data_IF_650753544239
#
_entry.id   IF_650753544239
#
_cell.length_a   1.000
_cell.length_b   1.000
_cell.length_c   1.000
_cell.angle_alpha   90.00
_cell.angle_beta   90.00
_cell.angle_gamma   90.00
#
_symmetry.space_group_name_H-M   'P 1'
#
loop_
_entity.id
_entity.type
_entity.pdbx_description
1 polymer ?
#
# COMPACT_ATOMS: atom_id res chain seq x y z
N UNK A 1 -0.28 -10.86 -15.35
CA UNK A 1 -0.98 -10.22 -14.51
C UNK A 1 -1.96 -11.11 -14.40
N UNK A 2 -2.56 -11.43 -13.06
CA UNK A 2 -4.00 -12.21 -13.15
C UNK A 2 -5.09 -11.27 -12.90
N UNK A 3 -6.31 -11.66 -13.33
CA UNK A 3 -7.48 -11.20 -13.32
C UNK A 3 -8.25 -12.21 -11.99
N UNK A 4 -7.52 -12.64 -11.46
CA UNK A 4 -7.95 -13.54 -9.93
C UNK A 4 -7.24 -13.36 -8.85
N UNK A 5 -6.64 -12.41 -8.94
CA UNK A 5 -6.12 -11.44 -7.77
C UNK A 5 -5.45 -10.34 -8.29
N UNK A 6 -6.63 -9.33 -8.59
CA UNK A 6 -6.02 -8.08 -8.82
C UNK A 6 -6.41 -6.81 -7.78
N UNK A 7 -5.97 -6.07 -7.51
CA UNK A 7 -6.19 -4.75 -6.85
C UNK A 7 -5.36 -3.70 -7.52
N UNK A 8 -6.16 -2.71 -7.63
CA UNK A 8 -5.94 -1.04 -8.55
C UNK A 8 -5.80 -0.51 -7.82
N UNK A 9 -5.05 0.21 -7.28
CA UNK A 9 -5.42 1.64 -5.82
C UNK A 9 -4.58 3.19 -6.47
N UNK A 10 -5.46 3.97 -6.52
CA UNK A 10 -5.37 5.15 -6.59
C UNK A 10 -5.39 6.06 -5.08
N UNK A 11 -4.36 6.79 -4.48
CA UNK A 11 -4.51 7.11 -3.27
C UNK A 11 -3.06 7.26 -3.18
N UNK A 12 -2.88 8.58 -1.51
CA UNK A 12 -1.75 9.23 -0.94
C UNK A 12 -0.93 8.55 -0.13
N UNK A 13 0.23 8.60 -0.64
CA UNK A 13 0.82 7.74 0.93
C UNK A 13 1.01 8.27 1.90
N UNK A 14 0.77 7.83 3.35
CA UNK A 14 0.62 8.33 4.75
C UNK A 14 1.45 8.49 5.48
N UNK A 15 2.94 7.90 5.48
CA UNK A 15 4.45 7.97 6.16
C UNK A 15 4.97 7.99 5.30
N UNK A 16 6.32 7.92 5.75
CA UNK A 16 7.88 7.38 4.95
C UNK A 16 7.92 6.12 4.82
N UNK A 17 8.12 6.12 3.59
CA UNK A 17 8.56 4.35 2.86
C UNK A 17 9.71 3.84 4.23
N UNK A 18 9.39 2.48 4.46
CA UNK A 18 10.37 1.21 5.18
C UNK A 18 10.67 0.94 4.71
N UNK A 19 12.27 1.02 4.51
CA UNK A 19 12.84 -0.17 3.68
C UNK A 19 13.54 -1.35 4.56
N UNK A 20 13.79 -2.37 4.11
CA UNK A 20 14.23 -3.53 4.89
C UNK A 20 15.12 -4.21 4.33
N UNK A 21 16.40 -4.12 4.27
CA UNK A 21 17.53 -4.67 3.47
C UNK A 21 17.67 -6.57 4.01
N UNK A 22 17.49 -7.30 3.05
CA UNK A 22 18.00 -9.02 3.32
C UNK A 22 19.31 -8.98 2.84
N UNK A 23 19.50 -10.37 4.01
CA UNK A 23 21.15 -10.48 3.55
C UNK A 23 21.65 -10.77 2.61
N UNK A 24 20.79 -11.81 1.62
CA UNK A 24 20.94 -12.09 0.13
C UNK A 24 21.37 -10.50 -0.51
N UNK A 25 20.71 -9.81 -0.24
CA UNK A 25 21.07 -8.49 -1.43
C UNK A 25 19.26 -8.04 -2.15
N UNK A 26 18.59 -8.57 -1.40
CA UNK A 26 16.99 -8.11 -1.18
C UNK A 26 16.37 -6.94 -0.71
N UNK A 27 15.73 -6.32 -1.30
CA UNK A 27 15.20 -5.13 -0.63
C UNK A 27 13.59 -4.73 -0.63
N UNK A 28 12.97 -4.77 0.42
CA UNK A 28 11.36 -4.68 0.69
C UNK A 28 10.93 -3.24 1.42
N UNK A 29 9.90 -2.92 0.36
CA UNK A 29 9.42 -1.10 1.16
C UNK A 29 8.39 -1.67 1.66
N UNK A 30 7.57 -0.92 2.24
CA UNK A 30 6.43 -0.76 3.39
C UNK A 30 6.05 0.09 3.21
N UNK A 31 4.71 0.25 3.22
CA UNK A 31 4.20 1.75 2.83
C UNK A 31 2.38 1.63 3.36
N UNK A 32 2.14 2.80 3.91
CA UNK A 32 0.60 3.28 4.06
C UNK A 32 0.22 3.70 2.86
N UNK A 33 -1.17 3.26 2.10
CA UNK A 33 -1.68 4.12 1.16
C UNK A 33 -3.40 4.76 1.36
N UNK A 34 -3.31 5.90 1.51
CA UNK A 34 -5.09 6.40 1.94
C UNK A 34 -5.62 6.31 0.60
N UNK A 35 -7.06 5.54 0.43
CA UNK A 35 -8.18 5.88 -0.75
C UNK A 35 -9.32 6.71 -0.25
N UNK A 36 -9.60 7.50 -0.83
CA UNK A 36 -10.91 8.40 0.04
C UNK A 36 -11.88 7.96 -1.23
N UNK A 37 -13.00 8.16 -0.57
CA UNK A 37 -14.66 7.74 -1.37
C UNK A 37 -15.44 9.02 -0.84
N UNK A 38 -16.19 9.34 -1.40
CA UNK A 38 -17.73 10.51 -1.14
C UNK A 38 -18.61 9.93 -1.54
N UNK A 39 -19.70 10.03 0.06
CA UNK A 39 -20.69 9.93 -0.23
C UNK A 39 -21.95 10.49 0.34
N UNK A 40 -23.03 10.37 -0.22
CA UNK A 40 -24.28 11.51 0.52
C UNK A 40 -24.89 10.57 1.26
N UNK A 41 -25.02 10.80 2.58
CA UNK A 41 -25.55 10.10 3.71
C UNK A 41 -27.20 10.16 3.84
N UNK A 42 -27.64 9.85 4.18
CA UNK A 42 -29.88 10.49 4.16
C UNK A 42 -29.86 11.32 4.92
N UNK A 43 -29.08 12.08 5.27
CA UNK A 43 -29.52 13.61 5.78
C UNK A 43 -29.26 14.44 4.33
N UNK A 44 -28.80 13.85 3.50
CA UNK A 44 -27.96 14.31 1.84
C UNK A 44 -26.91 15.43 2.67
N UNK A 45 -25.71 14.90 3.50
CA UNK A 45 -24.73 15.45 3.40
C UNK A 45 -23.55 14.54 3.19
N UNK A 46 -22.97 14.93 2.05
CA UNK A 46 -21.21 14.91 1.77
C UNK A 46 -20.70 14.37 2.90
N UNK A 47 -20.75 12.78 3.03
CA UNK A 47 -19.49 12.58 3.54
C UNK A 47 -18.50 12.02 3.02
N UNK A 48 -17.07 11.84 3.71
CA UNK A 48 -15.78 11.32 3.17
C UNK A 48 -15.19 9.97 3.95
N UNK A 49 -15.25 8.79 3.16
CA UNK A 49 -14.66 7.72 3.54
C UNK A 49 -13.30 7.38 3.27
N UNK A 50 -12.43 7.04 4.12
CA UNK A 50 -11.10 6.81 3.73
C UNK A 50 -10.87 5.75 4.82
N UNK A 51 -9.99 4.19 3.41
CA UNK A 51 -9.50 3.49 4.07
C UNK A 51 -7.79 3.39 3.84
N UNK A 52 -7.45 3.02 5.13
CA UNK A 52 -5.47 2.61 4.51
C UNK A 52 -5.76 1.13 4.54
N UNK A 53 -4.50 1.20 3.42
CA UNK A 53 -3.82 -0.17 2.86
C UNK A 53 -3.01 0.30 2.85
N UNK A 54 -1.96 -1.22 3.15
CA UNK A 54 -1.13 -1.63 3.49
C UNK A 54 -0.18 -2.44 2.62
N UNK A 55 1.03 -1.82 1.95
CA UNK A 55 1.31 -1.90 0.50
C UNK A 55 2.72 -3.03 0.82
N UNK A 56 3.07 -3.88 -0.06
CA UNK A 56 4.44 -4.08 0.65
C UNK A 56 5.18 -4.01 -1.26
N UNK A 57 6.23 -4.16 -1.74
CA UNK A 57 6.98 -4.11 -3.13
C UNK A 57 8.40 -4.55 -2.07
N UNK A 58 9.03 -5.55 -3.71
CA UNK A 58 10.16 -5.92 -3.77
C UNK A 58 11.01 -5.60 -4.54
N UNK A 59 12.24 -5.33 -4.71
CA UNK A 59 12.86 -5.79 -5.63
C UNK A 59 13.16 -4.37 -6.50
N UNK A 60 12.83 -3.86 -7.44
CA UNK A 60 13.24 -2.77 -8.35
C UNK A 60 11.78 -1.77 -8.24
N UNK A 61 10.75 -2.48 -7.63
CA UNK A 61 9.37 -1.78 -7.66
C UNK A 61 9.70 -0.78 -5.86
N UNK A 62 10.51 -2.21 -5.19
CA UNK A 62 11.12 -1.07 -3.69
C UNK A 62 11.87 -0.48 -3.57
N UNK A 63 12.61 0.34 -5.14
CA UNK A 63 13.66 1.30 -5.31
C UNK A 63 13.18 1.92 -5.50
N UNK A 64 12.08 1.74 -6.39
CA UNK A 64 11.28 2.96 -6.78
C UNK A 64 10.41 3.86 -5.59
N UNK A 65 10.06 2.99 -4.76
CA UNK A 65 9.26 3.43 -3.57
C UNK A 65 10.49 4.50 -3.02
N UNK A 66 11.29 3.74 -2.86
CA UNK A 66 12.40 4.87 -1.61
C UNK A 66 12.82 5.88 -2.27
N UNK A 67 12.71 6.24 -3.41
CA UNK A 67 13.65 7.22 -4.13
C UNK A 67 12.65 8.50 -5.12
N UNK A 68 11.58 7.69 -5.36
CA UNK A 68 10.33 8.51 -5.65
C UNK A 68 9.26 8.74 -5.01
N UNK A 69 8.93 8.06 -4.51
CA UNK A 69 7.88 8.24 -3.30
C UNK A 69 7.98 8.48 -2.23
N UNK A 70 7.83 10.03 -1.86
CA UNK A 70 7.73 11.02 -0.05
C UNK A 70 6.88 10.59 0.37
N UNK A 71 6.43 10.84 1.69
CA UNK A 71 5.04 11.39 2.39
C UNK A 71 3.77 11.80 1.56
N UNK A 72 3.03 11.74 1.50
CA UNK A 72 1.92 12.91 0.58
C UNK A 72 2.02 12.52 -0.73
N UNK A 73 2.57 11.71 -1.40
CA UNK A 73 2.50 11.67 -2.67
C UNK A 73 1.46 10.95 -3.25
N UNK A 74 0.49 11.01 -4.60
CA UNK A 74 -0.49 10.84 -5.24
C UNK A 74 0.28 9.48 -5.62
N UNK A 75 -0.22 8.37 -6.01
CA UNK A 75 0.50 7.06 -6.77
C UNK A 75 -0.60 6.29 -6.70
N UNK A 76 -1.01 5.46 -8.48
CA UNK A 76 -1.56 4.53 -8.67
C UNK A 76 -1.05 3.42 -8.70
N UNK A 77 -1.25 2.09 -8.11
CA UNK A 77 -0.62 1.02 -8.15
C UNK A 77 -1.65 0.00 -8.65
N UNK A 78 -1.09 -1.15 -9.01
CA UNK A 78 -1.48 -2.33 -9.34
C UNK A 78 -0.67 -3.44 -8.63
N UNK A 79 -1.54 -4.43 -8.20
CA UNK A 79 -1.07 -5.53 -7.39
C UNK A 79 -1.67 -6.81 -7.11
N UNK A 80 -1.60 -7.79 -5.98
CA UNK A 80 -2.33 -8.76 -5.54
C UNK A 80 -2.64 -8.13 -4.13
N UNK A 81 -3.35 -9.18 -3.55
CA UNK A 81 -3.95 -9.26 -1.82
C UNK A 81 -2.83 -10.10 -1.58
N UNK A 82 -2.28 -10.47 -0.78
CA UNK A 82 -1.87 -11.30 0.11
C UNK A 82 -1.88 -11.10 1.48
N UNK A 83 -2.15 -11.89 2.21
CA UNK A 83 -2.19 -12.70 3.53
C UNK A 83 -1.00 -13.35 3.94
N UNK A 84 -0.91 -12.98 5.66
CA UNK A 84 0.33 -13.55 6.44
C UNK A 84 -0.05 -13.52 7.43
N UNK A 85 0.67 -14.45 8.51
CA UNK A 85 0.32 -14.52 10.18
C UNK A 85 1.70 -14.24 10.96
N UNK A 86 1.59 -13.80 12.13
CA UNK A 86 2.47 -14.17 12.76
C UNK A 86 2.22 -14.38 14.51
N UNK A 87 3.04 -14.53 15.24
CA UNK A 87 2.98 -14.84 16.33
C UNK A 87 3.36 -13.49 17.38
N UNK A 88 2.51 -12.74 18.34
CA UNK A 88 3.00 -11.56 18.59
C UNK A 88 3.33 -12.14 20.26
N UNK A 89 3.79 -11.21 20.75
CA UNK A 89 4.54 -11.37 22.66
C UNK A 89 4.18 -12.15 23.27
N UNK A 90 2.68 -12.26 23.03
CA UNK A 90 2.04 -12.88 23.63
C UNK A 90 1.27 -14.61 23.24
N UNK A 91 2.05 -15.01 22.13
CA UNK A 91 1.76 -16.26 21.65
C UNK A 91 0.53 -16.18 20.84
N UNK A 92 -0.26 -15.03 20.70
CA UNK A 92 -1.43 -14.80 19.58
C UNK A 92 -1.05 -14.89 18.69
N UNK A 93 -1.81 -16.11 17.47
CA UNK A 93 -1.55 -15.05 15.98
C UNK A 93 -2.19 -13.64 15.36
N UNK A 94 -1.86 -13.18 15.01
CA UNK A 94 -2.64 -12.45 14.46
C UNK A 94 -1.94 -12.48 12.56
N UNK A 95 -2.97 -11.84 11.95
CA UNK A 95 -3.38 -12.15 10.36
C UNK A 95 -3.33 -10.53 10.04
N UNK A 96 -2.08 -10.61 8.70
CA UNK A 96 -2.12 -9.32 8.25
C UNK A 96 -2.69 -9.42 6.95
N UNK A 97 -3.24 -8.53 6.10
CA UNK A 97 -3.75 -8.50 5.23
C UNK A 97 -2.62 -7.18 4.11
N UNK A 98 -1.54 -7.92 3.24
CA UNK A 98 -1.22 -6.73 2.43
C UNK A 98 -1.82 -6.39 1.31
N UNK A 99 -0.91 -6.00 0.25
CA UNK A 99 -1.17 -5.53 -1.31
C UNK A 99 0.42 -5.59 -2.03
N UNK A 100 0.56 -6.77 -2.05
CA UNK A 100 1.59 -6.80 -3.03
C UNK A 100 1.84 -6.22 -4.52
N UNK A 101 2.54 -5.04 -4.23
CA UNK A 101 2.43 -4.26 -5.77
C UNK A 101 3.72 -4.40 -6.26
N UNK A 102 2.88 -4.90 -7.58
CA UNK A 102 3.78 -5.18 -9.13
C UNK A 102 3.85 -4.29 -9.82
N UNK A 103 3.11 -3.02 -10.32
CA UNK A 103 3.20 -1.68 -10.93
C UNK A 103 2.86 -0.38 -10.35
N UNK A 104 3.66 0.47 -10.18
CA UNK A 104 3.09 2.03 -9.77
C UNK A 104 3.48 3.18 -10.47
N UNK A 105 2.44 4.23 -11.12
CA UNK A 105 2.80 5.07 -11.75
C UNK A 105 2.42 6.32 -10.50
N UNK A 106 3.58 7.20 -11.15
CA UNK A 106 3.40 8.39 -10.26
C UNK A 106 2.58 9.26 -10.80
N UNK A 107 1.64 9.90 -9.60
CA UNK A 107 1.04 11.01 -10.18
C UNK A 107 1.27 12.26 -9.34
N UNK A 108 0.54 13.31 -9.73
CA UNK A 108 0.79 14.65 -8.98
C UNK A 108 1.60 15.14 -9.73
N UNK A 109 1.83 15.26 -10.78
CA UNK A 109 2.96 15.90 -11.47
C UNK A 109 3.91 16.62 -11.17
N UNK A 110 4.52 16.50 -10.44
CA UNK A 110 5.72 16.66 -9.57
C UNK A 110 6.67 15.81 -8.56
#
# INVERSE_FOLDING_TARGET
MSLRNKVTLIGYTGKEVEMVNFDNGNVKASVSLATSDYYTNAKGEKVEETQWHNLVAFGKVAEIFQKYVPKGKEIAIEGKLTYRSYDDKDGVKKYITEIKVDEILLLGGK
#
